data_IF_472013225714
#
_entry.id   IF_472013225714
#
_cell.length_a   1.000
_cell.length_b   1.000
_cell.length_c   1.000
_cell.angle_alpha   90.00
_cell.angle_beta   90.00
_cell.angle_gamma   90.00
#
_symmetry.space_group_name_H-M   'P 1'
#
loop_
_entity.id
_entity.type
_entity.pdbx_description
1 polymer ?
#
# COMPACT_ATOMS: atom_id res chain seq x y z
N UNK A 1 -39.25 17.98 16.96
CA UNK A 1 -38.42 18.28 15.55
C UNK A 1 -37.05 17.42 15.83
N UNK A 2 -36.70 17.42 16.82
CA UNK A 2 -35.39 16.55 16.80
C UNK A 2 -36.03 14.91 17.33
N UNK A 3 -36.75 14.56 17.70
CA UNK A 3 -37.49 13.01 17.29
C UNK A 3 -37.33 12.47 16.34
N UNK A 4 -37.90 13.10 15.34
CA UNK A 4 -38.44 12.76 13.88
C UNK A 4 -36.95 12.46 13.27
N UNK A 5 -35.80 13.22 13.66
CA UNK A 5 -34.13 13.62 12.94
C UNK A 5 -34.02 11.85 13.73
N UNK A 6 -34.02 11.46 14.71
CA UNK A 6 -33.18 10.55 14.98
C UNK A 6 -34.06 9.14 14.67
N UNK A 7 -35.44 9.01 14.23
CA UNK A 7 -36.20 8.14 13.72
C UNK A 7 -35.53 7.97 11.95
N UNK A 8 -35.17 8.67 11.48
CA UNK A 8 -34.50 8.71 9.99
C UNK A 8 -33.15 8.06 10.05
N UNK A 9 -32.63 7.83 11.18
CA UNK A 9 -31.14 7.11 11.28
C UNK A 9 -31.00 5.70 11.08
N UNK A 10 -32.19 5.35 12.25
CA UNK A 10 -31.31 3.91 12.35
C UNK A 10 -32.38 2.70 11.25
N UNK A 11 -33.00 3.55 10.24
CA UNK A 11 -33.15 2.63 8.45
C UNK A 11 -32.35 2.89 7.69
N UNK A 12 -30.98 3.81 7.57
CA UNK A 12 -30.14 4.11 6.37
C UNK A 12 -29.23 2.46 6.29
N UNK A 13 -29.67 1.85 5.89
CA UNK A 13 -29.00 0.94 5.00
C UNK A 13 -27.76 0.99 4.43
N UNK A 14 -26.16 0.50 5.07
CA UNK A 14 -25.49 0.36 4.38
C UNK A 14 -25.33 0.04 3.12
N UNK A 15 -26.07 -1.22 2.57
CA UNK A 15 -25.69 -1.78 1.49
C UNK A 15 -26.73 -1.41 0.63
N UNK A 16 -27.11 0.11 0.17
CA UNK A 16 -27.58 0.79 -1.01
C UNK A 16 -26.69 -0.29 -2.63
N UNK A 17 -27.65 -0.18 -3.40
CA UNK A 17 -27.56 -0.11 -5.03
C UNK A 17 -25.80 0.44 -4.93
N UNK A 18 -25.85 1.95 -5.19
CA UNK A 18 -24.85 2.14 -5.59
C UNK A 18 -23.40 2.17 -4.78
N UNK A 19 -23.49 1.58 -3.27
CA UNK A 19 -21.92 1.43 -2.64
C UNK A 19 -21.89 -0.18 -3.41
N UNK A 20 -23.13 -0.50 -3.03
CA UNK A 20 -22.84 -2.64 -3.63
C UNK A 20 -21.70 -2.82 -4.91
N UNK A 21 -22.72 -1.83 -5.74
CA UNK A 21 -21.81 -1.70 -7.45
C UNK A 21 -20.09 -1.70 -7.07
N UNK A 22 -20.20 -0.48 -6.65
CA UNK A 22 -18.63 -0.12 -6.15
C UNK A 22 -17.86 -0.96 -5.70
N UNK A 23 -18.58 -1.68 -4.45
CA UNK A 23 -17.69 -2.44 -3.42
C UNK A 23 -17.50 -3.98 -4.08
N UNK A 24 -18.42 -4.31 -4.60
CA UNK A 24 -18.50 -5.66 -5.97
C UNK A 24 -17.07 -5.80 -6.69
N UNK A 25 -17.64 -4.31 -7.64
CA UNK A 25 -16.76 -4.56 -8.81
C UNK A 25 -15.10 -3.99 -8.26
N UNK A 26 -14.68 -3.39 -7.20
CA UNK A 26 -13.78 -3.12 -6.35
C UNK A 26 -13.05 -4.81 -5.98
N UNK A 27 -13.60 -5.66 -5.23
CA UNK A 27 -13.01 -6.80 -4.67
C UNK A 27 -13.16 -8.09 -6.17
N UNK A 28 -13.69 -7.88 -7.62
CA UNK A 28 -13.72 -8.79 -8.06
C UNK A 28 -12.49 -8.17 -8.83
N UNK A 29 -11.81 -6.89 -9.18
CA UNK A 29 -10.99 -6.38 -9.81
C UNK A 29 -9.57 -6.94 -8.97
N UNK A 30 -10.02 -6.67 -7.29
CA UNK A 30 -8.97 -6.52 -6.72
C UNK A 30 -8.48 -8.12 -6.50
N UNK A 31 -9.21 -8.92 -6.62
CA UNK A 31 -8.77 -10.62 -6.74
C UNK A 31 -7.92 -10.64 -7.95
N UNK A 32 -8.58 -9.99 -9.57
CA UNK A 32 -7.92 -10.27 -10.39
C UNK A 32 -6.46 -9.60 -10.37
N UNK A 33 -6.49 -8.62 -9.70
CA UNK A 33 -5.16 -7.71 -9.96
C UNK A 33 -3.96 -9.01 -9.07
N UNK A 34 -4.35 -9.26 -7.48
CA UNK A 34 -3.25 -9.94 -7.01
C UNK A 34 -2.50 -10.90 -8.34
N UNK A 35 -3.80 -11.54 -8.79
CA UNK A 35 -3.40 -13.02 -9.09
C UNK A 35 -2.53 -12.47 -10.60
N UNK A 36 -2.78 -11.13 -11.08
CA UNK A 36 -1.95 -10.32 -12.75
C UNK A 36 -0.96 -10.16 -11.67
N UNK A 37 -0.33 -9.96 -10.62
CA UNK A 37 0.84 -9.37 -10.23
C UNK A 37 1.50 -10.27 -10.10
N UNK A 38 0.95 -11.40 -9.65
CA UNK A 38 1.59 -12.49 -9.31
C UNK A 38 2.16 -13.50 -10.74
N UNK A 39 1.38 -13.03 -11.44
CA UNK A 39 1.78 -13.87 -13.15
C UNK A 39 2.72 -13.12 -13.72
N UNK A 40 2.07 -11.74 -13.30
CA UNK A 40 3.07 -10.72 -14.40
C UNK A 40 4.70 -11.08 -13.97
N UNK A 41 4.84 -11.06 -12.43
CA UNK A 41 6.58 -11.61 -11.72
C UNK A 41 6.77 -12.52 -12.06
N UNK A 42 6.22 -13.75 -12.09
CA UNK A 42 6.80 -15.15 -12.50
C UNK A 42 7.02 -15.32 -13.98
N UNK A 43 5.84 -14.79 -14.63
CA UNK A 43 6.03 -14.83 -16.17
C UNK A 43 7.35 -14.09 -16.72
N UNK A 44 7.66 -12.79 -16.33
CA UNK A 44 8.75 -12.25 -16.72
C UNK A 44 10.02 -12.57 -15.98
N UNK A 45 10.39 -13.13 -15.19
CA UNK A 45 11.27 -13.63 -14.35
C UNK A 45 11.19 -15.47 -15.52
N UNK A 46 10.41 -16.08 -15.60
CA UNK A 46 10.91 -17.18 -16.73
C UNK A 46 10.79 -16.73 -17.73
N UNK A 47 10.94 -16.25 -18.75
CA UNK A 47 10.69 -15.43 -20.09
C UNK A 47 12.44 -15.56 -20.15
N UNK A 48 12.09 -14.40 -19.26
CA UNK A 48 13.87 -13.36 -19.44
C UNK A 48 14.46 -13.86 -18.65
N UNK A 49 14.45 -14.61 -17.58
CA UNK A 49 15.49 -15.20 -16.60
C UNK A 49 15.90 -14.05 -15.74
N UNK A 50 15.77 -12.43 -16.25
CA UNK A 50 16.15 -10.75 -15.34
C UNK A 50 15.37 -10.71 -14.46
N UNK A 51 15.73 -10.53 -13.27
CA UNK A 51 15.29 -9.86 -12.37
C UNK A 51 15.15 -8.30 -11.99
N UNK A 52 16.30 -8.14 -12.85
CA UNK A 52 16.45 -6.55 -13.73
C UNK A 52 15.21 -6.03 -14.53
N UNK A 53 14.69 -6.85 -15.39
CA UNK A 53 13.61 -6.31 -16.02
C UNK A 53 12.09 -6.78 -15.51
N UNK A 54 12.22 -7.90 -14.11
CA UNK A 54 10.99 -7.76 -13.39
C UNK A 54 11.05 -6.40 -12.28
N UNK A 55 12.27 -6.28 -12.27
CA UNK A 55 12.20 -4.50 -11.51
C UNK A 55 11.68 -3.33 -12.15
N UNK A 56 12.40 -3.38 -13.14
CA UNK A 56 12.27 -2.55 -14.11
C UNK A 56 10.38 -2.29 -14.43
N UNK A 57 10.18 -3.43 -14.75
CA UNK A 57 8.33 -3.76 -15.10
C UNK A 57 7.69 -3.04 -13.80
N UNK A 58 7.92 -3.16 -12.65
CA UNK A 58 7.39 -3.35 -11.40
C UNK A 58 7.56 -1.71 -11.56
N UNK A 59 9.01 -1.08 -11.54
CA UNK A 59 9.18 0.23 -11.49
C UNK A 59 8.03 1.37 -12.34
N UNK A 60 7.99 0.90 -13.26
CA UNK A 60 6.95 1.44 -14.99
C UNK A 60 5.47 1.70 -14.76
N UNK A 61 5.50 0.52 -13.88
CA UNK A 61 3.99 0.36 -13.61
C UNK A 61 3.50 1.52 -12.69
N UNK A 62 4.51 1.49 -11.37
CA UNK A 62 4.44 2.23 -10.32
C UNK A 62 4.80 3.77 -10.63
N UNK A 63 4.89 4.02 -11.47
CA UNK A 63 5.76 5.84 -11.54
C UNK A 63 4.95 6.23 -12.04
N UNK A 64 3.67 6.13 -13.09
CA UNK A 64 2.64 7.14 -13.55
C UNK A 64 2.09 8.04 -12.15
N UNK A 65 1.81 6.33 -11.56
CA UNK A 65 0.90 6.87 -10.39
C UNK A 65 1.38 7.42 -9.50
N UNK A 66 2.56 7.81 -9.11
CA UNK A 66 3.49 8.55 -8.46
C UNK A 66 3.53 9.86 -8.86
N UNK A 67 3.73 9.83 -10.30
CA UNK A 67 4.24 11.50 -11.04
C UNK A 67 2.63 12.06 -11.12
N UNK A 68 1.26 11.32 -11.47
CA UNK A 68 0.68 11.80 -11.67
C UNK A 68 -0.78 12.02 -10.61
N UNK A 69 -0.52 11.07 -9.56
CA UNK A 69 -1.38 11.03 -8.58
C UNK A 69 -1.20 12.25 -8.03
N UNK A 70 -0.83 13.17 -7.33
CA UNK A 70 -0.96 14.62 -7.06
C UNK A 70 -1.92 15.46 -8.17
N UNK A 71 -1.89 14.97 -9.10
CA UNK A 71 -2.13 15.89 -10.08
C UNK A 71 -3.73 15.39 -10.62
N UNK A 72 -3.92 14.22 -10.42
CA UNK A 72 -5.19 13.63 -10.83
C UNK A 72 -6.03 13.97 -9.93
N UNK A 73 -6.01 14.25 -8.60
CA UNK A 73 -6.66 14.70 -7.61
C UNK A 73 -7.96 15.92 -8.54
N UNK A 74 -6.80 16.82 -8.42
CA UNK A 74 -7.59 18.12 -9.15
C UNK A 74 -8.71 17.87 -10.64
N UNK A 75 -8.01 17.06 -11.25
CA UNK A 75 -8.74 15.95 -12.52
C UNK A 75 -10.01 15.40 -12.04
N UNK A 76 -9.97 14.69 -10.90
CA UNK A 76 -11.35 14.30 -10.55
C UNK A 76 -11.93 14.85 -9.91
N UNK A 77 -11.63 16.05 -9.19
CA UNK A 77 -12.61 17.13 -8.77
C UNK A 77 -13.55 17.73 -9.74
N UNK A 78 -12.58 17.80 -11.20
CA UNK A 78 -13.55 18.65 -12.50
C UNK A 78 -14.01 17.82 -13.23
N UNK A 79 -13.86 16.24 -13.12
CA UNK A 79 -14.74 15.31 -13.82
C UNK A 79 -15.95 14.63 -13.51
N UNK A 80 -16.27 13.81 -14.05
CA UNK A 80 -17.54 12.95 -13.41
C UNK A 80 -16.68 11.34 -13.08
N UNK A 81 -16.88 11.30 -11.90
CA UNK A 81 -16.34 10.34 -11.15
C UNK A 81 -16.37 8.96 -11.47
N UNK A 82 -17.72 8.86 -11.48
CA UNK A 82 -18.13 7.15 -11.62
C UNK A 82 -17.46 7.34 -13.50
N UNK A 83 -17.54 8.17 -14.17
CA UNK A 83 -16.96 7.98 -15.81
C UNK A 83 -15.76 7.54 -15.94
N UNK A 84 -14.74 8.43 -14.63
CA UNK A 84 -13.28 7.99 -14.75
C UNK A 84 -13.07 6.59 -14.14
N UNK A 85 -13.60 5.82 -13.11
CA UNK A 85 -13.83 4.69 -12.68
C UNK A 85 -14.05 3.49 -13.26
N UNK A 86 -14.96 3.97 -14.39
CA UNK A 86 -15.50 3.36 -15.99
C UNK A 86 -14.66 3.22 -16.91
N UNK A 87 -13.97 4.07 -17.15
CA UNK A 87 -13.31 4.33 -18.80
C UNK A 87 -12.39 3.43 -18.22
N UNK A 88 -11.57 3.60 -16.35
CA UNK A 88 -10.30 2.97 -16.53
C UNK A 88 -9.67 1.76 -16.33
N UNK A 89 -11.21 1.04 -15.75
CA UNK A 89 -11.24 0.01 -15.37
C UNK A 89 -11.87 -0.83 -16.97
N UNK A 90 -12.29 0.09 -18.09
CA UNK A 90 -12.51 -0.39 -19.18
C UNK A 90 -11.13 -0.64 -20.31
N UNK A 91 -10.25 0.45 -20.24
CA UNK A 91 -9.37 0.44 -20.68
C UNK A 91 -8.18 -0.99 -20.51
N UNK A 92 -7.51 -0.99 -18.85
CA UNK A 92 -7.64 -1.80 -18.24
C UNK A 92 -7.60 -3.48 -19.02
N UNK A 93 -9.14 -3.09 -18.49
CA UNK A 93 -10.01 -4.80 -19.08
C UNK A 93 -9.40 -5.29 -20.69
N UNK A 94 -9.61 -4.07 -21.45
CA UNK A 94 -8.74 -4.10 -22.84
C UNK A 94 -7.78 -4.41 -23.14
N UNK A 95 -6.85 -4.37 -22.69
CA UNK A 95 -5.10 -4.18 -23.06
C UNK A 95 -4.78 -5.37 -22.19
N UNK A 96 -5.05 -5.86 -20.78
CA UNK A 96 -4.80 -6.91 -20.32
C UNK A 96 -5.44 -8.55 -20.52
N UNK A 97 -6.91 -8.21 -21.32
CA UNK A 97 -7.81 -9.30 -21.84
C UNK A 97 -6.70 -9.33 -23.59
N UNK A 98 -6.43 -8.46 -24.07
CA UNK A 98 -5.33 -8.58 -25.19
C UNK A 98 -3.92 -8.95 -24.93
N UNK A 99 -3.16 -9.08 -23.79
CA UNK A 99 -2.11 -9.58 -23.48
C UNK A 99 -2.56 -11.04 -23.45
N UNK A 100 -3.95 -11.51 -22.23
CA UNK A 100 -3.97 -12.87 -21.98
C UNK A 100 -3.92 -13.50 -23.49
N UNK A 101 -4.98 -13.12 -24.02
CA UNK A 101 -5.18 -13.61 -25.21
C UNK A 101 -3.76 -14.19 -25.96
N UNK A 102 -2.72 -12.71 -26.06
CA UNK A 102 -2.12 -13.05 -27.02
C UNK A 102 -0.94 -14.44 -25.91
N UNK A 103 -0.78 -14.26 -24.88
CA UNK A 103 -0.31 -15.49 -24.32
C UNK A 103 -1.11 -16.94 -24.72
N UNK A 104 -1.92 -17.24 -24.51
CA UNK A 104 -2.60 -18.33 -25.29
C UNK A 104 -2.46 -18.68 -26.59
N UNK A 105 -2.25 -17.70 -27.32
CA UNK A 105 -2.15 -18.02 -28.86
C UNK A 105 -0.77 -18.26 -28.87
N UNK A 106 0.32 -17.70 -27.97
CA UNK A 106 1.80 -17.96 -27.82
C UNK A 106 2.32 -16.90 -28.81
N UNK A 107 2.10 -15.82 -29.32
CA UNK A 107 2.13 -14.46 -29.46
C UNK A 107 2.61 -13.44 -28.59
N UNK A 108 2.75 -13.54 -27.43
CA UNK A 108 3.22 -12.95 -26.15
C UNK A 108 4.74 -11.89 -26.42
N UNK A 109 4.63 -10.85 -26.37
CA UNK A 109 6.20 -10.37 -26.18
C UNK A 109 6.32 -9.85 -24.85
N UNK A 110 7.50 -9.47 -24.40
CA UNK A 110 8.01 -9.21 -23.61
C UNK A 110 7.78 -6.85 -23.11
N UNK A 111 8.26 -6.60 -24.12
CA UNK A 111 7.22 -5.44 -24.40
C UNK A 111 5.87 -4.73 -24.33
N UNK A 112 5.02 -6.12 -24.56
CA UNK A 112 3.66 -5.68 -24.64
C UNK A 112 3.04 -6.06 -22.92
N UNK A 113 4.21 -6.64 -22.30
CA UNK A 113 3.42 -6.78 -20.82
C UNK A 113 4.29 -5.21 -20.73
N UNK A 114 4.88 -4.56 -20.74
CA UNK A 114 5.64 -3.16 -20.22
C UNK A 114 4.92 -2.09 -21.03
N UNK A 115 4.29 -2.56 -22.13
CA UNK A 115 3.24 -0.83 -22.28
C UNK A 115 1.84 -1.59 -21.59
N UNK A 116 0.72 -2.65 -21.23
CA UNK A 116 -0.01 -2.91 -20.77
C UNK A 116 0.30 -2.18 -18.66
N UNK A 117 1.57 -2.91 -18.65
CA UNK A 117 2.01 -2.18 -16.89
C UNK A 117 1.81 -0.60 -17.07
N UNK A 118 2.35 0.11 -18.17
CA UNK A 118 2.26 1.23 -18.12
C UNK A 118 0.81 1.90 -18.38
N UNK A 119 0.44 1.54 -19.13
CA UNK A 119 -1.09 1.78 -19.42
C UNK A 119 -1.41 1.53 -18.00
N UNK A 120 -1.90 -0.02 -17.47
CA UNK A 120 -2.22 0.50 -16.36
C UNK A 120 -2.11 1.07 -14.74
N UNK A 121 -0.39 1.71 -14.76
CA UNK A 121 -0.39 2.23 -14.20
C UNK A 121 -0.78 3.85 -14.25
N UNK A 122 -1.12 4.00 -15.32
CA UNK A 122 -1.56 5.33 -15.86
C UNK A 122 -3.34 5.52 -15.26
N UNK A 123 -4.26 3.97 -15.38
CA UNK A 123 -5.36 3.63 -15.15
C UNK A 123 -5.28 4.04 -13.73
N UNK A 124 -4.37 3.59 -12.69
CA UNK A 124 -5.06 3.31 -11.21
C UNK A 124 -4.38 5.08 -10.93
N UNK A 125 -3.48 5.96 -11.50
CA UNK A 125 -3.41 6.84 -10.79
C UNK A 125 -4.72 7.95 -10.71
N UNK A 126 -5.75 7.71 -11.52
CA UNK A 126 -6.86 8.42 -11.59
C UNK A 126 -8.11 7.53 -10.87
N UNK A 127 -7.91 6.37 -11.17
CA UNK A 127 -8.79 4.97 -10.34
C UNK A 127 -8.71 5.56 -8.73
N UNK A 128 -7.67 5.04 -8.40
CA UNK A 128 -7.54 5.61 -6.98
C UNK A 128 -8.16 6.87 -6.62
N UNK A 129 -8.33 8.08 -6.54
CA UNK A 129 -8.82 9.36 -6.05
C UNK A 129 -10.20 9.36 -6.22
N UNK A 130 -10.72 8.81 -7.36
CA UNK A 130 -11.92 8.95 -7.93
C UNK A 130 -12.84 7.92 -6.99
N UNK A 131 -12.03 6.86 -6.57
CA UNK A 131 -12.68 5.93 -5.99
C UNK A 131 -13.03 6.28 -4.27
N UNK A 132 -11.72 6.83 -3.88
CA UNK A 132 -11.76 7.69 -2.12
C UNK A 132 -12.65 9.15 -2.46
N UNK A 133 -13.01 9.81 -3.47
CA UNK A 133 -13.83 10.69 -3.57
C UNK A 133 -15.62 10.42 -3.88
N UNK A 134 -15.76 9.51 -4.56
CA UNK A 134 -17.29 8.90 -4.52
C UNK A 134 -17.61 8.61 -3.34
N UNK A 135 -16.84 7.42 -2.58
CA UNK A 135 -17.11 6.14 -1.32
C UNK A 135 -18.05 6.88 -0.73
N UNK A 136 -17.33 8.11 -0.21
CA UNK A 136 -18.23 9.32 0.92
C UNK A 136 -19.61 9.74 0.49
N UNK A 137 -19.98 9.86 -0.77
CA UNK A 137 -21.09 10.37 -1.22
C UNK A 137 -22.13 9.25 -1.35
N UNK A 138 -21.29 7.93 -1.71
CA UNK A 138 -22.19 6.66 -1.90
C UNK A 138 -22.71 6.34 -0.69
N UNK A 139 -22.41 6.20 0.92
CA UNK A 139 -22.31 6.02 1.84
C UNK A 139 -22.77 7.48 2.94
N UNK A 140 -24.10 7.32 3.12
CA UNK A 140 -24.64 8.07 4.35
C UNK A 140 -23.40 8.21 5.53
N UNK A 141 -23.36 9.67 6.23
CA UNK A 141 -22.45 9.80 7.33
C UNK A 141 -22.26 8.47 8.46
N UNK A 142 -23.24 8.35 9.06
CA UNK A 142 -23.85 7.28 10.18
C UNK A 142 -22.95 5.79 10.28
N UNK A 143 -22.81 5.59 8.66
CA UNK A 143 -22.32 4.11 8.50
C UNK A 143 -20.88 4.55 7.18
N UNK A 144 -20.34 5.90 7.58
CA UNK A 144 -19.04 5.41 6.68
C UNK A 144 -18.27 4.85 7.26
N UNK A 145 -17.80 4.64 8.56
CA UNK A 145 -17.00 3.90 9.62
C UNK A 145 -17.14 2.30 9.11
N UNK A 146 -18.14 1.83 9.39
CA UNK A 146 -18.99 0.30 9.17
C UNK A 146 -18.29 -0.13 7.37
N UNK A 147 -18.71 1.16 6.24
CA UNK A 147 -18.78 1.32 5.18
C UNK A 147 -16.68 0.84 5.00
N UNK A 148 -15.76 1.61 5.64
CA UNK A 148 -14.72 1.54 5.70
C UNK A 148 -14.28 0.22 6.10
N UNK A 149 -14.85 -0.76 7.15
CA UNK A 149 -14.55 -1.78 7.90
C UNK A 149 -14.70 -3.06 7.25
N UNK A 150 -16.36 -2.90 6.38
CA UNK A 150 -16.04 -3.82 5.32
C UNK A 150 -15.28 -3.87 4.73
N UNK A 151 -15.16 -3.21 3.89
CA UNK A 151 -14.04 -3.22 2.87
C UNK A 151 -12.83 -3.30 2.96
N UNK A 152 -12.28 -2.70 4.39
CA UNK A 152 -10.42 -2.81 4.55
C UNK A 152 -10.37 -4.80 5.03
N UNK A 153 -11.86 -5.33 6.03
CA UNK A 153 -12.00 -6.84 6.25
C UNK A 153 -11.94 -7.90 4.50
N UNK A 154 -12.38 -7.27 3.81
CA UNK A 154 -12.88 -7.79 2.11
C UNK A 154 -11.56 -7.90 1.54
N UNK A 155 -10.61 -6.78 1.38
CA UNK A 155 -9.56 -6.43 0.89
C UNK A 155 -8.33 -7.36 1.13
N UNK A 156 -8.75 -7.38 2.80
CA UNK A 156 -6.98 -7.98 3.43
C UNK A 156 -7.14 -9.54 2.61
N UNK A 157 -9.07 -10.04 3.11
CA UNK A 157 -9.19 -11.49 2.99
C UNK A 157 -8.92 -11.88 1.58
N UNK A 158 -8.93 -10.98 0.27
CA UNK A 158 -9.11 -11.19 -0.74
C UNK A 158 -7.04 -11.28 -1.21
N UNK A 159 -6.79 -10.49 -0.57
CA UNK A 159 -5.12 -10.31 -0.57
C UNK A 159 -4.72 -11.73 0.06
N UNK A 160 -5.24 -12.13 1.47
CA UNK A 160 -5.02 -13.57 1.44
C UNK A 160 -5.17 -14.96 0.54
N UNK A 161 -6.19 -14.45 0.18
CA UNK A 161 -6.70 -15.85 -0.34
C UNK A 161 -6.14 -15.90 -1.93
N UNK A 162 -6.05 -14.13 -2.20
CA UNK A 162 -5.48 -14.63 -3.95
C UNK A 162 -4.00 -14.94 -3.84
N UNK A 163 -3.21 -14.51 -2.67
CA UNK A 163 -1.72 -14.44 -2.07
C UNK A 163 -1.42 -16.50 -2.10
N UNK A 164 -2.38 -16.60 -1.29
CA UNK A 164 -2.21 -18.22 -1.01
C UNK A 164 -2.82 -18.86 -2.24
N UNK A 165 -3.49 -18.97 -3.32
CA UNK A 165 -4.30 -19.54 -4.17
C UNK A 165 -2.77 -19.18 -5.55
N UNK A 166 -2.64 -17.83 -5.84
CA UNK A 166 -2.03 -17.58 -6.67
C UNK A 166 -0.96 -18.65 -7.44
N UNK A 167 0.16 -18.46 -6.56
CA UNK A 167 1.27 -19.61 -6.77
C UNK A 167 0.45 -20.97 -7.98
N UNK A 168 -0.78 -21.51 -6.88
CA UNK A 168 -0.84 -23.17 -7.55
C UNK A 168 -1.35 -22.75 -8.62
N UNK A 169 -2.28 -21.23 -8.75
CA UNK A 169 -3.28 -21.35 -10.20
C UNK A 169 -2.05 -20.58 -11.23
N UNK A 170 -1.22 -20.34 -10.93
CA UNK A 170 0.07 -20.22 -11.81
C UNK A 170 0.19 -21.45 -12.57
N UNK A 171 1.11 -22.28 -11.27
CA UNK A 171 1.41 -23.70 -11.80
C UNK A 171 0.16 -24.33 -12.45
N UNK A 172 -0.86 -24.76 -12.34
CA UNK A 172 -1.92 -25.47 -13.23
C UNK A 172 -2.21 -24.79 -14.31
N UNK A 173 -2.67 -23.18 -14.74
CA UNK A 173 -3.23 -23.20 -15.17
C UNK A 173 -2.12 -21.98 -16.46
N UNK A 174 -1.21 -21.09 -15.73
CA UNK A 174 -0.20 -20.78 -16.22
C UNK A 174 -0.71 -19.06 -16.38
N UNK A 175 0.13 -18.07 -16.44
CA UNK A 175 0.05 -16.66 -16.51
C UNK A 175 -0.81 -16.31 -17.63
N UNK A 176 -0.83 -16.86 -18.95
CA UNK A 176 -1.91 -15.97 -19.74
C UNK A 176 -3.40 -16.43 -19.05
N UNK A 177 -3.69 -17.83 -19.00
CA UNK A 177 -5.34 -17.48 -18.15
C UNK A 177 -5.65 -16.46 -16.63
N UNK A 178 -4.56 -16.32 -16.31
CA UNK A 178 -4.09 -15.47 -15.51
C UNK A 178 -4.56 -13.84 -15.40
N UNK A 179 -4.05 -13.91 -16.64
CA UNK A 179 -4.06 -12.13 -17.52
C UNK A 179 -5.01 -11.82 -18.09
N UNK A 180 -5.87 -12.88 -18.28
CA UNK A 180 -7.04 -13.25 -19.25
C UNK A 180 -8.24 -12.94 -18.45
N UNK A 181 -7.93 -13.80 -16.88
CA UNK A 181 -9.16 -13.87 -15.76
C UNK A 181 -9.47 -12.19 -15.00
N UNK A 182 -7.78 -11.52 -15.29
CA UNK A 182 -8.14 -10.20 -14.83
C UNK A 182 -8.55 -9.44 -15.65
N UNK A 183 -8.11 -9.62 -16.80
CA UNK A 183 -8.79 -8.45 -17.86
C UNK A 183 -10.15 -8.57 -17.74
N UNK A 184 -11.33 -10.08 -17.78
CA UNK A 184 -12.02 -9.89 -17.43
C UNK A 184 -13.05 -9.50 -16.70
N UNK A 185 -12.03 -9.40 -15.35
CA UNK A 185 -12.84 -8.93 -14.36
C UNK A 185 -12.73 -7.41 -14.47
N UNK A 186 -12.00 -6.65 -14.83
CA UNK A 186 -12.00 -5.27 -15.30
C UNK A 186 -13.05 -4.79 -15.96
N UNK A 187 -13.38 -5.52 -16.99
CA UNK A 187 -14.61 -5.17 -17.71
C UNK A 187 -15.94 -5.96 -17.40
N UNK A 188 -16.32 -6.75 -16.17
CA UNK A 188 -17.47 -7.18 -15.63
C UNK A 188 -17.17 -5.58 -14.70
N UNK A 189 -16.13 -5.69 -13.84
CA UNK A 189 -15.76 -4.31 -12.95
C UNK A 189 -17.05 -2.78 -13.47
N UNK A 190 -16.34 -2.88 -15.07
CA UNK A 190 -16.57 -1.42 -15.46
C UNK A 190 -18.21 -1.73 -15.94
N UNK A 191 -18.42 -2.90 -16.52
CA UNK A 191 -19.49 -2.93 -16.81
C UNK A 191 -20.64 -2.84 -15.70
N UNK A 192 -20.50 -3.47 -14.59
CA UNK A 192 -21.22 -2.91 -13.06
C UNK A 192 -21.19 -1.56 -12.69
N UNK A 193 -20.08 -0.82 -12.40
CA UNK A 193 -19.94 0.15 -12.15
C UNK A 193 -20.45 1.50 -13.06
N UNK A 194 -20.98 1.30 -14.55
CA UNK A 194 -21.88 2.01 -14.96
C UNK A 194 -23.04 2.36 -15.10
N UNK A 195 -23.59 1.72 -13.94
CA UNK A 195 -24.85 1.33 -13.02
C UNK A 195 -24.82 2.06 -11.90
N UNK A 196 -23.87 2.76 -11.47
CA UNK A 196 -23.70 3.75 -10.51
C UNK A 196 -23.97 5.16 -10.71
N UNK A 197 -24.97 5.36 -10.04
CA UNK A 197 -25.69 6.82 -9.67
C UNK A 197 -25.38 7.84 -9.55
N UNK A 198 -24.14 8.76 -10.13
CA UNK A 198 -22.93 9.93 -9.00
C UNK A 198 -24.13 11.02 -8.66
N UNK A 199 -24.19 11.29 -7.41
CA UNK A 199 -24.85 12.45 -6.47
C UNK A 199 -24.54 13.64 -7.33
N UNK A 200 -25.63 14.46 -7.49
CA UNK A 200 -25.30 16.00 -7.92
C UNK A 200 -24.63 16.59 -6.43
N UNK A 201 -22.98 17.31 -7.68
CA UNK A 201 -22.18 17.96 -6.45
C UNK A 201 -22.33 19.24 -6.23
N UNK A 202 -22.23 20.37 -6.07
CA UNK A 202 -22.43 21.49 -5.61
C UNK A 202 -20.62 21.77 -6.05
N UNK A 203 -20.53 22.74 -7.10
CA UNK A 203 -19.19 23.14 -7.31
C UNK A 203 -18.44 23.69 -6.47
N UNK A 204 -17.52 23.48 -5.66
CA UNK A 204 -16.99 24.69 -4.63
C UNK A 204 -15.63 24.77 -5.29
N UNK A 205 -15.87 26.10 -5.55
CA UNK A 205 -14.93 26.95 -6.40
C UNK A 205 -13.64 27.49 -5.72
N UNK A 206 -12.73 26.12 -4.40
CA UNK A 206 -11.79 26.12 -4.56
C UNK A 206 -10.31 26.27 -5.42
N UNK A 207 -10.14 27.72 -5.20
CA UNK A 207 -8.51 27.13 -5.50
C UNK A 207 -7.79 26.70 -4.81
N UNK A 208 -7.39 25.28 -5.32
CA UNK A 208 -6.42 24.72 -4.59
C UNK A 208 -5.24 24.88 -5.39
N UNK A 209 -4.23 25.25 -4.53
CA UNK A 209 -2.74 25.80 -4.69
C UNK A 209 -1.88 24.33 -4.57
N UNK A 210 -2.02 23.02 -5.25
CA UNK A 210 -1.11 22.31 -4.79
C UNK A 210 0.44 22.59 -4.45
N UNK A 211 1.03 23.54 -5.02
CA UNK A 211 2.16 23.89 -5.17
C UNK A 211 2.03 24.47 -3.56
N UNK A 212 1.38 25.49 -3.01
CA UNK A 212 1.35 26.32 -2.06
C UNK A 212 0.99 25.29 -0.89
N UNK A 213 0.48 25.08 -0.99
CA UNK A 213 0.13 23.61 0.23
C UNK A 213 1.30 22.63 -0.37
N UNK A 214 1.85 21.72 -1.01
CA UNK A 214 2.87 21.00 -0.74
C UNK A 214 4.00 21.82 0.04
N UNK A 215 4.47 23.41 -0.49
CA UNK A 215 5.16 24.15 0.08
C UNK A 215 5.17 24.28 1.89
N UNK A 216 4.26 24.04 2.18
CA UNK A 216 3.44 24.28 3.67
C UNK A 216 3.48 23.48 4.24
N UNK A 217 3.46 22.18 3.98
CA UNK A 217 3.94 20.41 4.50
C UNK A 217 5.20 20.45 4.49
N UNK A 218 5.88 20.57 3.58
CA UNK A 218 7.13 20.83 3.83
C UNK A 218 7.93 21.27 4.43
N UNK A 219 7.48 22.72 4.55
CA UNK A 219 7.92 23.99 5.34
C UNK A 219 7.59 23.50 6.99
N UNK A 220 6.53 22.59 7.33
CA UNK A 220 6.26 22.28 8.69
C UNK A 220 7.25 21.07 9.03
N UNK A 221 7.05 20.23 8.24
CA UNK A 221 8.30 18.95 7.91
C UNK A 221 9.85 19.16 8.61
N UNK A 222 10.35 20.33 7.78
CA UNK A 222 11.68 20.55 7.75
C UNK A 222 11.82 21.25 9.25
N UNK A 223 11.06 21.96 9.62
CA UNK A 223 11.12 22.93 10.79
C UNK A 223 10.94 22.01 12.21
N UNK A 224 10.54 20.79 12.04
CA UNK A 224 10.04 19.81 12.81
C UNK A 224 11.59 18.57 12.78
N UNK A 225 12.29 19.06 13.38
CA UNK A 225 14.05 18.02 13.15
C UNK A 225 13.71 16.31 13.28
N UNK A 226 13.07 16.37 14.60
CA UNK A 226 12.48 14.88 14.85
C UNK A 226 11.63 14.28 13.74
N UNK A 227 10.42 14.68 13.75
CA UNK A 227 9.44 14.51 12.76
C UNK A 227 10.53 14.38 11.02
N UNK A 228 11.44 14.64 10.89
CA UNK A 228 11.80 15.01 9.15
C UNK A 228 12.80 13.62 9.40
N UNK A 229 13.67 13.57 10.38
CA UNK A 229 14.57 12.50 10.83
C UNK A 229 14.40 11.34 10.47
N UNK A 230 12.71 11.22 11.26
CA UNK A 230 12.00 9.74 11.52
C UNK A 230 11.43 9.47 10.65
N UNK A 231 11.25 10.39 9.31
CA UNK A 231 10.55 10.66 8.40
C UNK A 231 11.78 9.71 6.97
N UNK A 232 12.74 10.77 6.74
CA UNK A 232 13.75 10.41 6.15
C UNK A 232 13.94 8.79 6.12
N UNK A 233 14.40 8.54 7.43
CA UNK A 233 15.09 7.74 7.87
C UNK A 233 13.94 6.29 7.37
N UNK A 234 12.50 6.43 7.92
CA UNK A 234 11.47 5.62 7.52
C UNK A 234 11.25 5.94 5.59
N UNK A 235 11.14 6.33 5.21
CA UNK A 235 11.43 6.15 3.63
C UNK A 235 12.61 5.49 3.42
N UNK A 236 14.20 6.02 3.41
CA UNK A 236 15.00 5.35 2.69
C UNK A 236 14.98 3.59 3.98
N UNK A 237 14.76 3.05 4.52
CA UNK A 237 13.91 2.04 5.13
C UNK A 237 13.31 1.25 4.44
N UNK A 238 11.88 1.57 3.93
CA UNK A 238 11.10 1.51 3.10
C UNK A 238 11.37 1.32 1.38
N UNK A 239 12.66 1.97 1.35
CA UNK A 239 13.37 2.08 -0.03
C UNK A 239 14.06 0.47 0.01
N UNK A 240 14.70 0.61 0.96
CA UNK A 240 15.57 -1.32 1.11
C UNK A 240 14.92 -2.33 1.48
N UNK A 241 13.95 -2.14 1.60
CA UNK A 241 12.76 -3.26 2.49
C UNK A 241 11.70 -3.20 1.10
N UNK A 242 11.68 -2.88 0.23
CA UNK A 242 10.88 -2.92 -1.05
C UNK A 242 12.03 -3.14 -2.18
N UNK A 243 12.72 -3.06 -1.96
CA UNK A 243 14.60 -3.52 -3.14
C UNK A 243 14.05 -5.15 -2.65
N UNK A 244 14.38 -5.73 -1.33
CA UNK A 244 14.21 -6.97 -1.03
C UNK A 244 12.97 -7.48 -1.14
N UNK A 245 11.91 -7.06 -1.17
CA UNK A 245 10.69 -7.51 -1.59
C UNK A 245 10.70 -7.88 -2.80
N UNK A 246 11.11 -7.46 -3.65
CA UNK A 246 11.39 -7.91 -5.14
C UNK A 246 12.09 -9.19 -5.16
N UNK A 247 12.62 -9.04 -4.81
CA UNK A 247 13.45 -10.50 -4.77
C UNK A 247 12.93 -11.61 -3.79
N UNK A 248 11.84 -11.77 -3.52
CA UNK A 248 11.10 -12.78 -2.75
C UNK A 248 10.98 -14.14 -3.56
N UNK A 249 10.23 -13.52 -4.27
CA UNK A 249 10.01 -14.58 -5.87
C UNK A 249 11.15 -14.85 -6.31
N UNK A 250 11.87 -14.12 -7.07
CA UNK A 250 13.41 -14.87 -7.50
C UNK A 250 13.73 -16.03 -6.36
N UNK A 251 14.22 -15.70 -4.98
CA UNK A 251 14.77 -16.60 -4.32
C UNK A 251 13.83 -17.56 -4.35
N UNK A 252 12.39 -17.75 -4.06
CA UNK A 252 11.57 -19.04 -3.68
C UNK A 252 11.54 -19.94 -5.36
N UNK A 253 12.15 -19.05 -6.51
CA UNK A 253 12.35 -20.34 -7.83
C UNK A 253 13.56 -21.06 -7.68
N UNK A 254 15.08 -19.96 -6.96
CA UNK A 254 15.78 -20.49 -7.31
C UNK A 254 16.79 -21.32 -5.83
N UNK A 255 15.71 -21.53 -4.95
CA UNK A 255 15.70 -22.22 -3.77
C UNK A 255 15.11 -23.92 -4.11
N UNK A 256 16.24 -25.09 -4.34
CA UNK A 256 15.22 -26.32 -4.23
C UNK A 256 14.12 -26.91 -3.94
N UNK A 257 14.35 -26.41 -2.45
CA UNK A 257 13.28 -26.75 -1.69
C UNK A 257 11.65 -25.82 -1.76
N UNK A 258 11.62 -24.50 -2.74
CA UNK A 258 10.76 -23.32 -2.02
C UNK A 258 9.58 -24.05 -3.41
N UNK A 259 9.57 -22.67 -4.75
CA UNK A 259 8.66 -23.00 -5.64
C UNK A 259 7.96 -21.97 -5.49
N UNK A 260 6.83 -22.20 -6.93
CA UNK A 260 5.83 -20.85 -6.45
C UNK A 260 4.80 -21.31 -5.62
N UNK A 261 4.44 -22.42 -5.40
CA UNK A 261 3.52 -22.94 -4.46
C UNK A 261 3.84 -22.19 -2.80
N UNK A 262 4.73 -22.39 -2.74
CA UNK A 262 5.56 -21.81 -1.35
C UNK A 262 5.41 -20.74 -1.14
N UNK A 263 5.74 -19.86 -2.54
CA UNK A 263 5.83 -18.50 -2.30
C UNK A 263 4.50 -17.95 -2.23
N UNK A 264 3.46 -18.44 -3.15
CA UNK A 264 1.94 -17.91 -2.60
C UNK A 264 1.64 -17.89 -1.17
N UNK A 265 1.55 -19.14 -0.36
CA UNK A 265 1.33 -19.61 1.07
C UNK A 265 2.35 -18.46 1.50
N UNK A 266 3.72 -18.66 1.15
CA UNK A 266 4.11 -17.05 2.39
C UNK A 266 3.99 -16.21 2.04
N UNK A 267 3.25 -15.49 0.74
CA UNK A 267 3.00 -14.01 0.37
C UNK A 267 1.44 -14.35 1.27
N UNK A 268 0.50 -14.93 1.54
CA UNK A 268 -0.66 -14.81 2.67
C UNK A 268 -0.55 -14.74 4.21
N UNK A 269 1.29 -15.11 4.24
CA UNK A 269 1.69 -14.94 5.76
C UNK A 269 1.41 -13.72 5.97
N UNK A 270 1.70 -12.40 5.12
CA UNK A 270 1.66 -10.85 5.03
C UNK A 270 0.17 -10.53 5.60
N UNK A 271 -0.62 -10.68 4.79
CA UNK A 271 -1.84 -9.77 5.31
C UNK A 271 -2.28 -10.92 6.17
N UNK A 272 -1.52 -11.99 6.12
CA UNK A 272 -2.28 -12.43 8.08
C UNK A 272 -2.21 -12.20 8.81
N UNK A 273 -0.75 -11.88 9.36
CA UNK A 273 0.04 -11.11 10.60
C UNK A 273 -0.15 -9.46 10.85
N UNK A 274 -0.43 -8.88 9.69
CA UNK A 274 -1.06 -7.56 9.81
C UNK A 274 -2.79 -7.76 9.98
N UNK A 275 -3.58 -8.62 9.86
CA UNK A 275 -4.88 -8.72 10.56
C UNK A 275 -4.86 -9.22 11.52
N UNK A 276 -4.05 -9.80 12.08
CA UNK A 276 -4.53 -10.65 13.82
C UNK A 276 -3.88 -9.35 14.43
N UNK A 277 -1.91 -9.18 14.14
CA UNK A 277 -1.34 -7.87 14.39
C UNK A 277 -2.51 -6.30 14.47
N UNK A 278 -3.64 -6.16 13.98
CA UNK A 278 -4.44 -4.90 14.06
C UNK A 278 -5.55 -5.48 14.89
N UNK A 279 -6.03 -6.84 14.99
CA UNK A 279 -6.84 -7.14 15.58
C UNK A 279 -6.65 -7.46 17.54
N UNK A 280 -5.16 -7.80 17.31
CA UNK A 280 -4.85 -7.68 19.04
C UNK A 280 -4.71 -6.03 19.49
N UNK A 281 -3.94 -5.17 18.55
CA UNK A 281 -4.27 -3.61 18.94
C UNK A 281 -5.66 -3.12 19.32
N UNK A 282 -6.83 -3.48 18.33
CA UNK A 282 -7.90 -3.09 18.85
C UNK A 282 -8.33 -4.03 19.80
N UNK A 283 -8.05 -4.42 21.05
CA UNK A 283 -8.43 -5.14 22.34
C UNK A 283 -7.75 -4.15 23.04
N UNK A 284 -6.02 -4.25 23.05
CA UNK A 284 -5.02 -3.76 23.95
C UNK A 284 -5.08 -2.56 23.88
N UNK A 285 -5.66 -1.85 24.99
CA UNK A 285 -4.96 -0.93 25.79
C UNK A 285 -3.97 -0.46 25.95
N UNK A 286 -3.00 0.38 25.16
CA UNK A 286 -1.40 0.77 25.65
C UNK A 286 -1.80 1.99 25.82
N UNK A 287 -1.06 2.18 27.29
CA UNK A 287 -0.74 3.13 27.97
C UNK A 287 0.13 4.38 27.50
N UNK A 288 0.29 5.12 27.74
CA UNK A 288 1.03 6.40 26.89
C UNK A 288 3.06 6.32 27.39
N UNK A 289 2.96 5.68 28.31
CA UNK A 289 4.68 5.38 29.01
C UNK A 289 5.18 4.20 27.92
N UNK A 290 3.95 3.16 27.46
CA UNK A 290 4.41 2.05 26.93
C UNK A 290 4.57 2.13 25.40
N UNK A 291 3.69 3.26 24.68
CA UNK A 291 4.16 3.67 23.07
C UNK A 291 5.20 3.36 22.42
N UNK A 292 6.61 4.30 22.97
CA UNK A 292 7.44 4.12 22.88
C UNK A 292 8.23 2.76 22.90
N UNK A 293 8.38 1.96 23.94
CA UNK A 293 8.74 0.69 24.04
C UNK A 293 8.05 -0.14 22.69
N UNK A 294 6.37 -0.50 22.97
CA UNK A 294 6.06 -1.38 22.31
C UNK A 294 6.68 -0.84 20.25
N UNK A 295 6.61 0.49 19.73
CA UNK A 295 7.06 0.82 19.01
C UNK A 295 8.28 0.54 18.59
N UNK A 296 9.32 0.93 19.63
CA UNK A 296 10.75 0.49 19.59
C UNK A 296 10.91 -1.34 19.12
N UNK A 297 10.53 -2.09 20.34
CA UNK A 297 10.81 -3.71 20.11
C UNK A 297 9.50 -4.10 18.78
N UNK A 298 8.63 -3.51 18.75
CA UNK A 298 7.93 -4.02 17.41
C UNK A 298 8.70 -4.02 16.37
N UNK A 299 9.42 -2.35 15.82
CA UNK A 299 10.43 -2.00 14.72
C UNK A 299 11.57 -2.77 14.79
N UNK A 300 12.40 -3.26 16.02
CA UNK A 300 13.50 -4.11 16.01
C UNK A 300 13.62 -5.54 15.88
N UNK A 301 11.89 -5.93 16.19
CA UNK A 301 12.02 -7.60 16.02
C UNK A 301 11.28 -7.91 14.89
N UNK A 302 10.28 -6.71 14.46
CA UNK A 302 10.06 -6.65 12.86
C UNK A 302 11.21 -6.81 11.66
N UNK A 303 12.36 -6.37 11.72
CA UNK A 303 13.14 -6.06 10.51
C UNK A 303 14.57 -6.86 10.89
N UNK A 304 14.65 -7.16 12.61
CA UNK A 304 15.92 -8.24 12.71
C UNK A 304 15.28 -9.40 12.56
N UNK A 305 14.30 -9.78 12.52
CA UNK A 305 13.70 -11.52 12.89
C UNK A 305 13.25 -12.09 11.01
N UNK A 306 13.50 -10.51 10.27
CA UNK A 306 12.98 -10.62 8.79
C UNK A 306 14.30 -11.50 8.04
N UNK A 307 15.37 -11.34 8.00
CA UNK A 307 16.51 -11.59 7.67
C UNK A 307 16.77 -12.95 7.73
N UNK A 308 16.58 -13.47 9.55
CA UNK A 308 16.35 -14.76 9.69
C UNK A 308 15.90 -16.18 8.73
N UNK A 309 14.33 -15.10 8.35
CA UNK A 309 13.64 -15.98 7.22
C UNK A 309 14.06 -16.75 6.06
N UNK A 310 15.05 -15.85 5.43
CA UNK A 310 16.19 -16.03 4.27
C UNK A 310 17.44 -17.00 4.88
N UNK A 311 17.70 -16.90 6.21
CA UNK A 311 18.72 -17.31 6.28
C UNK A 311 18.25 -18.89 6.76
N UNK A 312 17.34 -19.09 7.17
CA UNK A 312 16.76 -20.84 6.98
C UNK A 312 16.36 -21.30 5.94
N UNK A 313 16.56 -22.33 5.58
CA UNK A 313 16.38 -23.44 4.36
C UNK A 313 15.30 -24.06 4.63
N UNK A 314 14.36 -24.07 5.62
CA UNK A 314 13.37 -24.63 6.19
C UNK A 314 11.99 -23.81 5.82
N UNK A 315 10.76 -24.12 4.94
CA UNK A 315 10.24 -23.60 4.96
C UNK A 315 9.31 -23.69 5.78
N UNK A 316 8.48 -24.17 6.73
CA UNK A 316 7.79 -24.81 7.61
C UNK A 316 8.49 -23.37 9.13
N UNK A 317 9.52 -23.11 8.97
CA UNK A 317 10.78 -22.37 9.86
C UNK A 317 10.17 -20.76 9.46
N UNK A 318 10.47 -20.55 8.10
CA UNK A 318 10.14 -19.35 7.99
C UNK A 318 8.69 -18.62 7.61
N UNK A 319 7.62 -19.65 8.09
CA UNK A 319 6.71 -19.17 8.16
C UNK A 319 6.15 -18.34 9.71
N UNK A 320 6.71 -19.20 10.74
CA UNK A 320 6.20 -18.34 11.87
C UNK A 320 7.31 -17.09 11.84
N UNK A 321 8.56 -17.07 11.42
CA UNK A 321 9.27 -16.59 11.98
C UNK A 321 8.75 -15.28 10.72
N UNK A 322 8.40 -15.20 9.68
CA UNK A 322 7.97 -13.87 8.77
C UNK A 322 6.48 -13.65 9.77
N UNK A 323 5.78 -14.90 9.90
CA UNK A 323 4.10 -14.59 10.43
C UNK A 323 4.42 -13.51 12.43
N UNK A 324 5.74 -13.46 12.72
CA UNK A 324 6.03 -12.66 13.97
C UNK A 324 6.42 -11.42 13.05
N UNK A 325 7.16 -11.25 12.27
CA UNK A 325 7.64 -9.92 11.81
C UNK A 325 7.15 -9.13 11.08
N UNK A 326 5.79 -9.82 10.30
CA UNK A 326 4.54 -9.04 10.01
C UNK A 326 3.57 -8.39 10.79
N UNK A 327 3.34 -9.60 11.94
CA UNK A 327 2.33 -9.22 13.05
C UNK A 327 3.45 -8.29 13.99
N UNK A 328 4.56 -7.98 14.12
CA UNK A 328 5.06 -6.51 14.99
C UNK A 328 5.34 -5.50 13.60
N UNK A 329 5.46 -5.77 12.62
CA UNK A 329 5.38 -4.44 10.82
C UNK A 329 3.98 -3.99 11.52
N UNK A 330 2.26 -4.56 11.49
CA UNK A 330 1.58 -3.73 11.90
C UNK A 330 1.28 -2.73 13.35
N UNK A 331 1.93 -3.53 13.98
CA UNK A 331 2.11 -2.89 15.14
C UNK A 331 2.91 -1.56 15.33
N UNK A 332 4.21 -1.41 14.72
CA UNK A 332 5.25 -0.75 14.82
C UNK A 332 4.21 0.69 14.06
N UNK A 333 4.17 0.19 12.60
CA UNK A 333 3.33 1.11 11.82
C UNK A 333 1.99 2.28 12.17
N UNK A 334 0.84 1.36 12.82
CA UNK A 334 -0.01 1.53 13.74
C UNK A 334 0.17 2.90 14.65
N UNK A 335 1.26 2.71 15.96
CA UNK A 335 1.98 3.38 16.67
C UNK A 335 2.48 4.87 16.21
N UNK A 336 3.23 4.73 15.08
CA UNK A 336 4.31 5.42 14.09
C UNK A 336 3.03 6.53 13.39
N UNK A 337 2.33 6.08 13.03
CA UNK A 337 1.20 6.92 12.10
C UNK A 337 -0.07 7.33 13.26
N UNK A 338 -0.08 6.92 14.01
CA UNK A 338 -0.79 7.67 15.06
C UNK A 338 -0.14 8.82 16.03
N UNK A 339 0.79 8.70 16.33
CA UNK A 339 1.88 10.00 16.61
C UNK A 339 1.84 10.83 15.92
N UNK A 340 2.13 10.55 14.21
CA UNK A 340 2.14 11.49 13.30
C UNK A 340 0.77 12.14 13.53
N UNK A 341 -0.08 11.37 13.46
CA UNK A 341 -1.48 12.04 13.14
C UNK A 341 -1.88 13.06 14.17
N UNK A 342 -1.41 13.04 15.30
CA UNK A 342 -1.52 13.40 16.81
C UNK A 342 -0.71 14.69 16.66
N UNK A 343 0.02 14.86 16.20
CA UNK A 343 1.62 15.81 16.09
C UNK A 343 1.01 16.79 14.78
N UNK A 344 0.50 16.70 13.87
CA UNK A 344 0.22 17.12 12.40
C UNK A 344 -0.95 17.61 12.92
N UNK A 345 -0.75 19.25 12.98
CA UNK A 345 -2.23 20.12 13.31
C UNK A 345 -3.09 19.69 12.25
N UNK A 346 -4.62 19.95 12.76
CA UNK A 346 -5.81 19.28 11.50
C UNK A 346 -5.96 19.91 10.41
N UNK A 347 -5.97 21.63 10.63
CA UNK A 347 -5.75 22.41 9.05
C UNK A 347 -4.25 21.73 8.19
N UNK A 348 -3.28 20.63 8.44
CA UNK A 348 -2.74 20.78 7.51
C UNK A 348 -2.20 19.03 7.50
N UNK A 349 -2.76 18.21 7.85
CA UNK A 349 -2.86 16.97 8.30
C UNK A 349 -3.04 16.67 6.54
N UNK A 350 -3.89 16.85 5.56
CA UNK A 350 -4.13 16.66 4.17
C UNK A 350 -2.74 16.84 3.62
N UNK A 351 -2.13 18.04 3.73
CA UNK A 351 -1.10 18.70 3.29
C UNK A 351 0.14 17.54 3.48
N UNK A 352 0.61 17.65 4.75
CA UNK A 352 1.47 16.68 5.60
C UNK A 352 1.15 15.41 5.00
N UNK A 353 0.07 14.44 5.17
CA UNK A 353 -0.32 13.36 4.33
C UNK A 353 0.28 13.31 3.19
N UNK A 354 -0.41 13.93 2.09
CA UNK A 354 0.13 13.83 0.89
C UNK A 354 1.62 13.92 0.37
N UNK A 355 2.22 14.84 1.41
CA UNK A 355 3.74 15.04 1.24
C UNK A 355 4.41 13.69 1.58
N UNK A 356 3.83 13.21 2.82
CA UNK A 356 4.66 11.91 3.22
C UNK A 356 4.28 10.51 2.31
N UNK A 357 3.71 10.41 1.55
CA UNK A 357 2.58 9.22 0.82
C UNK A 357 3.41 9.86 -0.85
N UNK A 358 3.54 11.19 -0.95
CA UNK A 358 4.42 10.97 -2.40
C UNK A 358 5.54 10.67 -2.53
N UNK A 359 6.71 11.27 -1.06
CA UNK A 359 7.85 11.04 -0.84
C UNK A 359 8.12 9.44 -0.72
N UNK A 360 7.23 8.77 -0.06
CA UNK A 360 7.32 6.90 0.50
C UNK A 360 7.09 6.21 -0.95
N UNK A 361 5.93 6.96 -1.42
CA UNK A 361 5.10 6.06 -2.50
C UNK A 361 6.73 6.31 -3.66
N UNK A 362 7.30 7.73 -3.23
CA UNK A 362 8.09 8.22 -5.15
C UNK A 362 9.28 7.31 -4.87
N UNK A 363 9.52 6.24 -3.57
CA UNK A 363 10.91 5.62 -3.41
C UNK A 363 10.31 3.92 -3.88
N UNK A 364 9.43 4.03 -3.69
CA UNK A 364 8.85 2.40 -4.13
C UNK A 364 9.67 1.94 -5.26
N UNK A 365 9.48 2.49 -6.57
CA UNK A 365 10.23 1.99 -7.56
C UNK A 365 11.74 2.31 -8.04
N UNK A 366 11.62 2.81 -7.31
CA UNK A 366 13.69 3.26 -7.13
C UNK A 366 14.19 2.12 -5.92
N UNK A 367 13.50 1.64 -5.52
CA UNK A 367 13.50 0.37 -4.47
C UNK A 367 13.39 -0.77 -5.51
N UNK A 368 12.37 -1.04 -6.09
CA UNK A 368 11.90 -2.39 -7.44
C UNK A 368 13.29 -2.07 -8.25
N UNK A 369 13.77 -0.97 -8.78
CA UNK A 369 15.07 -0.81 -9.60
C UNK A 369 16.34 -1.66 -8.63
N UNK A 370 16.66 -0.96 -7.92
CA UNK A 370 17.76 -1.41 -7.02
C UNK A 370 17.80 -2.82 -6.69
N UNK A 371 16.61 -3.63 -5.90
CA UNK A 371 16.34 -4.88 -5.87
C UNK A 371 16.83 -5.91 -7.65
N UNK A 372 15.88 -5.24 -8.21
CA UNK A 372 16.16 -5.78 -9.57
C UNK A 372 17.47 -5.70 -10.12
N UNK A 373 18.42 -5.14 -9.87
CA UNK A 373 19.62 -4.76 -10.26
C UNK A 373 20.59 -5.78 -9.45
N UNK A 374 20.40 -5.53 -8.19
CA UNK A 374 21.06 -6.14 -7.28
C UNK A 374 20.97 -7.85 -7.35
N UNK A 375 20.27 -8.14 -7.82
CA UNK A 375 19.47 -9.78 -8.37
C UNK A 375 19.95 -10.41 -9.35
N UNK A 376 20.44 -9.26 -10.05
CA UNK A 376 21.01 -9.48 -11.40
C UNK A 376 22.75 -9.76 -10.95
N UNK A 377 23.20 -8.97 -10.25
CA UNK A 377 24.74 -9.08 -10.39
C UNK A 377 24.95 -10.04 -8.73
N UNK A 378 24.56 -9.95 -8.25
CA UNK A 378 24.53 -11.14 -6.65
C UNK A 378 23.48 -12.16 -6.63
N UNK A 379 24.04 -13.09 -6.23
CA UNK A 379 23.49 -14.40 -5.65
C UNK A 379 22.00 -13.59 -4.65
N UNK A 380 21.14 -14.05 -5.20
CA UNK A 380 19.93 -13.61 -5.02
C UNK A 380 19.92 -13.56 -3.43
N UNK A 381 19.97 -14.60 -2.48
CA UNK A 381 20.15 -14.89 -1.53
C UNK A 381 20.57 -14.15 -0.85
N UNK A 382 22.15 -13.67 -1.34
CA UNK A 382 23.27 -12.63 -0.81
C UNK A 382 22.62 -11.18 -0.69
N UNK A 383 21.81 -11.20 -2.19
CA UNK A 383 20.86 -9.64 -2.28
C UNK A 383 19.87 -9.29 -1.30
N UNK A 384 19.19 -10.02 -0.86
CA UNK A 384 17.93 -10.13 -0.04
C UNK A 384 18.76 -10.08 1.25
N UNK A 385 19.45 -10.74 1.78
CA UNK A 385 20.00 -10.32 3.43
C UNK A 385 20.80 -9.00 3.30
N UNK A 386 21.48 -8.82 1.67
CA UNK A 386 22.47 -7.23 2.26
C UNK A 386 21.52 -6.05 2.22
N UNK A 387 20.28 -6.49 0.91
CA UNK A 387 18.59 -5.46 1.10
C UNK A 387 17.96 -5.37 2.42
N UNK A 388 17.92 -6.55 3.23
CA UNK A 388 17.13 -6.69 4.66
C UNK A 388 18.04 -6.02 5.88
N UNK A 389 19.63 -6.48 5.63
CA UNK A 389 20.74 -6.19 6.75
C UNK A 389 20.31 -4.48 6.30
N UNK A 390 20.93 -3.65 5.59
CA UNK A 390 20.27 -2.06 5.67
C UNK A 390 19.25 -1.55 5.83
N UNK A 391 18.26 -2.09 5.82
CA UNK A 391 16.63 -1.79 6.38
C UNK A 391 17.04 -2.28 7.84
N UNK A 392 17.57 -3.28 8.30
CA UNK A 392 18.10 -3.27 9.89
C UNK A 392 18.60 -2.05 10.16
N UNK A 393 20.01 -1.43 9.74
CA UNK A 393 20.11 -0.32 10.21
C UNK A 393 19.40 0.94 10.51
N UNK A 394 18.91 1.07 9.26
CA UNK A 394 17.68 2.46 9.31
C UNK A 394 17.20 2.16 10.29
N UNK A 395 16.36 1.06 10.45
CA UNK A 395 15.54 0.40 11.71
C UNK A 395 16.29 1.32 12.89
N UNK A 396 17.29 0.52 13.40
CA UNK A 396 18.15 0.89 14.55
C UNK A 396 18.07 2.35 14.48
N UNK A 397 18.77 3.16 13.24
CA UNK A 397 18.70 4.65 13.48
C UNK A 397 17.34 5.48 14.02
N UNK A 398 15.99 4.72 13.09
CA UNK A 398 15.18 5.57 13.23
C UNK A 398 14.79 5.44 14.56
N UNK A 399 14.58 4.33 15.28
CA UNK A 399 14.40 4.30 17.06
C UNK A 399 14.84 5.05 17.82
N UNK A 400 16.49 5.39 17.29
CA UNK A 400 17.64 5.98 18.04
C UNK A 400 17.32 7.78 17.54
N UNK A 401 16.29 7.96 16.48
CA UNK A 401 16.18 9.67 16.38
C UNK A 401 16.00 10.08 17.56
N UNK A 402 17.02 11.33 17.93
CA UNK A 402 16.51 12.56 19.25
C UNK A 402 14.80 12.76 19.24
N UNK A 403 14.42 13.18 19.91
CA UNK A 403 12.92 13.32 20.38
C UNK A 403 11.97 12.16 19.39
N UNK A 404 12.72 11.21 18.89
CA UNK A 404 11.63 10.03 19.04
C UNK A 404 10.30 9.42 19.68
N UNK A 405 11.26 9.45 21.80
CA UNK A 405 9.70 8.87 22.69
C UNK A 405 9.36 10.23 22.66
N UNK A 406 9.49 11.06 22.45
CA UNK A 406 8.22 12.01 22.95
C UNK A 406 7.70 12.35 21.90
N UNK A 407 8.24 11.98 20.69
CA UNK A 407 6.69 12.32 19.82
C UNK A 407 6.23 11.20 19.64
N UNK A 408 6.68 9.46 20.06
CA UNK A 408 5.53 8.45 20.58
C UNK A 408 4.88 8.60 21.50
N UNK A 409 5.01 9.01 22.57
CA UNK A 409 4.21 9.34 23.99
C UNK A 409 3.61 10.75 23.86
N UNK A 410 3.58 11.37 22.69
CA UNK A 410 2.50 12.94 22.98
C UNK A 410 0.99 12.57 22.65
N UNK A 411 0.27 13.41 23.67
CA UNK A 411 -1.11 13.16 24.03
C UNK A 411 -1.17 15.11 24.02
N UNK A 412 -2.65 15.38 23.14
CA UNK A 412 -3.34 16.50 23.35
C UNK A 412 -2.96 17.48 24.53
N UNK A 413 -3.08 16.51 25.99
CA UNK A 413 -2.95 17.12 27.22
C UNK A 413 -1.60 16.87 27.80
N UNK A 414 -0.72 17.46 26.30
CA UNK A 414 0.82 17.45 27.11
C UNK A 414 1.78 18.80 26.75
N UNK A 415 0.13 19.70 26.24
CA UNK A 415 0.81 20.86 25.93
C UNK A 415 0.74 21.23 24.42
N UNK A 416 1.30 22.26 23.80
CA UNK A 416 1.34 22.09 22.39
C UNK A 416 2.57 21.63 21.60
N UNK A 417 1.88 21.66 20.23
CA UNK A 417 3.02 21.13 19.31
C UNK A 417 4.29 22.06 18.92
N UNK A 418 3.55 23.17 19.27
CA UNK A 418 5.07 23.90 19.07
C UNK A 418 5.90 24.10 20.31
N UNK A 419 5.18 23.59 21.59
CA UNK A 419 6.32 23.43 22.97
C UNK A 419 6.75 22.01 22.39
N UNK A 420 6.32 21.08 21.59
CA UNK A 420 7.22 19.47 21.36
C UNK A 420 7.94 20.26 20.55
N UNK A 421 8.19 20.75 19.21
CA UNK A 421 8.65 20.88 18.47
C UNK A 421 9.88 21.56 19.05
N UNK A 422 9.83 22.61 20.15
CA UNK A 422 10.79 23.44 20.97
C UNK A 422 12.18 22.23 21.59
N UNK A 423 11.35 21.62 22.33
CA UNK A 423 11.97 20.46 23.05
C UNK A 423 12.86 19.38 22.64
N UNK A 424 11.81 18.92 21.58
CA UNK A 424 12.55 18.21 20.43
C UNK A 424 13.92 18.61 19.67
N UNK A 425 13.92 19.39 19.22
CA UNK A 425 14.76 20.49 18.30
C UNK A 425 16.05 20.72 19.36
N UNK A 426 16.09 20.63 20.77
CA UNK A 426 16.51 21.28 21.51
C UNK A 426 16.69 22.80 22.08
N UNK A 427 15.88 23.75 21.46
CA UNK A 427 15.86 24.83 21.97
C UNK A 427 14.94 25.00 23.64
N UNK A 428 15.81 24.89 24.48
CA UNK A 428 15.82 24.99 25.73
C UNK A 428 14.98 26.65 26.04
N UNK A 429 13.51 26.41 26.19
CA UNK A 429 12.96 27.59 26.99
C UNK A 429 13.67 27.22 28.56
N UNK A 430 14.41 28.79 28.30
CA UNK A 430 14.27 29.35 29.83
C UNK A 430 13.19 29.62 30.03
N UNK A 431 12.55 29.75 31.54
CA UNK A 431 11.51 29.54 31.66
C UNK A 431 11.45 30.84 33.30
#
# INVERSE_FOLDING_TARGET
MEEKLKNHGENIRLWNKNFFLLWQGQLVSMLGDILYIMALNFWILDITGSTGLMGLLSALTMLPRIVLGPFAGVFVDKWNRRNIIVITDFIRGIVVTFVGIAGIFGFIQVWMVFVVGIISGLCSAFFGPAVSSIKPELVHESKFVKANSVTSLATSGMDMIGSAVGGIIYITIGAPYMFLANGVSYLISAFTEMFITEPKREKKDEKITFVDDFKEGFRFLWNFKALRNLFLLASLLNLFANAAFILILPYFKTMPFLGEERYGFFMAVIPMGMLIGSGLLSIINIKKNQKFKIYKFGALICLGTLPFVFIVEYFYVMIPIAFISFLCNVVFNTIFNSAIMLVVPSDKRGKIGALMSTISGGLQPIGALVGGVLGEFLPIRVAVLFLLGISFIFTIALVFVKGSKELMEYESSDGTVEELIEKTNGIVLES
#
